data_IF_237767652307
#
_entry.id   IF_237767652307
#
_cell.length_a   1.000
_cell.length_b   1.000
_cell.length_c   1.000
_cell.angle_alpha   90.00
_cell.angle_beta   90.00
_cell.angle_gamma   90.00
#
_symmetry.space_group_name_H-M   'P 1'
#
loop_
_entity.id
_entity.type
_entity.pdbx_description
1 polymer ?
#
# COMPACT_ATOMS: atom_id res chain seq x y z
N UNK A 1 5.62 -13.42 4.82
CA UNK A 1 5.32 -12.56 5.85
C UNK A 1 4.23 -11.85 6.12
N UNK A 2 3.64 -11.24 6.71
CA UNK A 2 2.65 -10.70 6.65
C UNK A 2 3.31 -9.38 7.65
N UNK A 3 2.81 -8.12 7.18
CA UNK A 3 3.50 -7.26 8.21
C UNK A 3 1.93 -6.33 8.35
N UNK A 4 1.70 -5.67 9.57
CA UNK A 4 0.68 -4.73 9.61
C UNK A 4 1.08 -3.44 9.42
N UNK A 5 0.06 -2.62 8.39
CA UNK A 5 0.27 -1.01 7.77
C UNK A 5 -0.77 -0.74 8.77
N UNK A 6 -0.74 0.58 8.92
CA UNK A 6 -1.66 2.01 9.75
C UNK A 6 -2.47 1.33 10.65
N UNK A 7 -3.54 2.29 11.63
CA UNK A 7 -4.16 1.94 12.95
C UNK A 7 -5.01 1.36 12.54
N UNK A 8 -5.82 0.25 11.32
CA UNK A 8 -6.65 -0.51 11.13
C UNK A 8 -6.34 -1.49 11.41
N UNK A 9 -5.13 -1.79 11.74
CA UNK A 9 -4.21 -3.20 11.43
C UNK A 9 -4.81 -4.25 10.56
N UNK A 10 -4.19 -3.73 9.17
CA UNK A 10 -4.40 -4.91 8.27
C UNK A 10 -3.37 -5.51 7.19
N UNK A 11 -3.65 -6.65 7.31
CA UNK A 11 -2.87 -7.59 6.96
C UNK A 11 -2.26 -7.52 5.55
N UNK A 12 -1.25 -7.01 4.88
CA UNK A 12 -0.82 -6.79 3.64
C UNK A 12 0.50 -7.86 3.35
N UNK A 13 0.61 -8.21 2.15
CA UNK A 13 1.79 -8.98 1.70
C UNK A 13 3.10 -8.07 2.14
N UNK A 14 3.86 -8.98 2.21
CA UNK A 14 5.61 -7.99 2.49
C UNK A 14 5.96 -7.41 1.11
N UNK A 15 5.77 -7.65 0.48
CA UNK A 15 5.69 -6.92 -1.51
C UNK A 15 5.17 -5.90 -1.46
N UNK A 16 3.69 -5.83 -0.94
CA UNK A 16 2.56 -4.66 -0.70
C UNK A 16 3.21 -3.65 -0.16
N UNK A 17 4.32 -3.88 1.15
CA UNK A 17 4.43 -3.13 1.69
C UNK A 17 5.65 -2.18 1.78
N UNK A 18 6.59 -3.07 1.07
CA UNK A 18 7.76 -1.95 0.03
C UNK A 18 7.54 -1.25 -1.22
N UNK A 19 6.11 -1.97 -1.63
CA UNK A 19 5.34 -1.08 -3.01
C UNK A 19 4.98 0.41 -2.29
N UNK A 20 4.19 0.16 -0.97
CA UNK A 20 3.55 1.68 -0.33
C UNK A 20 4.90 2.62 -0.32
N UNK A 21 5.76 1.79 1.02
CA UNK A 21 7.11 3.03 1.04
C UNK A 21 7.28 3.44 0.41
N UNK A 22 7.49 2.57 -0.78
CA UNK A 22 8.09 3.72 -2.29
C UNK A 22 7.39 4.69 -2.84
N UNK A 23 6.29 4.30 -2.92
CA UNK A 23 5.27 5.46 -3.12
C UNK A 23 5.00 6.56 -2.24
N UNK A 24 5.54 6.15 -0.78
CA UNK A 24 5.34 7.26 0.01
C UNK A 24 6.35 7.64 0.16
N UNK A 25 7.68 7.55 0.04
CA UNK A 25 8.96 8.11 0.02
C UNK A 25 8.93 9.50 -1.32
N UNK A 26 8.57 8.46 -2.60
CA UNK A 26 8.47 9.44 -4.00
C UNK A 26 7.50 10.55 -4.22
N UNK A 27 6.37 10.41 -3.01
CA UNK A 27 5.10 10.87 -3.01
C UNK A 27 4.14 10.72 -4.81
N UNK A 28 4.50 9.45 -5.41
CA UNK A 28 4.10 9.09 -6.77
C UNK A 28 2.56 8.33 -6.70
N UNK A 29 1.52 8.19 -6.90
CA UNK A 29 0.31 7.54 -7.13
C UNK A 29 1.09 5.60 -7.92
N UNK A 30 0.41 5.04 -6.80
CA UNK A 30 0.59 3.94 -7.26
C UNK A 30 -0.66 3.36 -8.15
N UNK A 31 -0.04 2.63 -9.55
CA UNK A 31 -1.41 2.49 -10.60
C UNK A 31 -1.49 0.58 -10.13
N UNK A 32 -2.53 0.17 -9.86
CA UNK A 32 -2.49 -1.17 -9.78
C UNK A 32 -3.73 -1.97 -9.92
N UNK A 33 -4.36 -2.98 -10.17
CA UNK A 33 -5.38 -3.83 -10.09
C UNK A 33 -5.83 -4.18 -8.63
N UNK A 34 -4.37 -4.36 -7.85
CA UNK A 34 -4.61 -5.19 -6.59
C UNK A 34 -5.13 -4.55 -5.88
N UNK A 35 -6.18 -4.81 -4.79
CA UNK A 35 -7.10 -4.37 -4.01
C UNK A 35 -6.46 -4.74 -2.35
N UNK A 36 -5.55 -5.42 -2.08
CA UNK A 36 -5.18 -4.93 -1.02
C UNK A 36 -4.29 -3.13 -0.39
N UNK A 37 -4.29 -2.66 -1.44
CA UNK A 37 -3.72 -1.28 -1.00
C UNK A 37 -4.95 -0.08 -1.05
N UNK A 38 -6.35 -0.65 -0.90
CA UNK A 38 -7.18 0.26 -1.07
C UNK A 38 -7.21 0.24 0.91
N UNK A 39 -6.57 -0.13 1.41
CA UNK A 39 -5.91 -0.38 3.03
C UNK A 39 -4.73 0.81 3.53
N UNK A 40 -4.07 1.04 2.49
CA UNK A 40 -2.79 1.99 2.90
C UNK A 40 -3.34 3.24 2.81
N UNK A 41 -3.95 4.27 3.70
CA UNK A 41 -4.37 5.54 3.59
C UNK A 41 -3.34 6.51 3.37
N UNK A 42 -2.16 5.89 3.66
CA UNK A 42 -0.90 7.08 3.50
C UNK A 42 -0.53 7.25 1.73
N UNK A 43 -0.72 6.22 0.83
CA UNK A 43 -0.40 6.57 -0.77
C UNK A 43 -1.81 7.03 -1.39
N UNK A 44 -1.51 7.98 -2.43
CA UNK A 44 -2.10 8.01 -3.84
C UNK A 44 -2.07 7.15 -4.45
N UNK A 45 -3.34 6.45 -4.92
CA UNK A 45 -3.79 4.63 -5.98
C UNK A 45 -4.74 4.98 -6.58
N UNK A 46 -4.30 4.57 -7.92
CA UNK A 46 -5.49 4.55 -8.67
C UNK A 46 -5.70 3.04 -9.31
N UNK A 47 -6.85 2.40 -8.61
CA UNK A 47 -7.22 0.64 -8.74
C UNK A 47 -7.87 0.78 -9.90
N UNK A 48 -7.38 -0.05 -11.31
CA UNK A 48 -7.75 -0.39 -12.31
C UNK A 48 -8.29 -1.90 -12.46
#
# INVERSE_FOLDING_TARGET
MIFIVGPKRKKIPLNDVWIAACCMEVGGTLLTRDQHFNHVDQIDKMII
#
